data_IF_980182398835
#
_entry.id   IF_980182398835
#
_cell.length_a   1.000
_cell.length_b   1.000
_cell.length_c   1.000
_cell.angle_alpha   90.00
_cell.angle_beta   90.00
_cell.angle_gamma   90.00
#
_symmetry.space_group_name_H-M   'P 1'
#
loop_
_entity.id
_entity.type
_entity.pdbx_description
1 polymer ?
#
# COMPACT_ATOMS: atom_id res chain seq x y z
N UNK A 1 -10.74 11.33 -26.52
CA UNK A 1 -10.16 11.02 -26.24
C UNK A 1 -10.01 10.83 -24.64
N UNK A 2 -10.17 9.38 -24.36
CA UNK A 2 -11.30 9.58 -22.56
C UNK A 2 -10.64 9.93 -21.62
N UNK A 3 -11.11 10.61 -20.53
CA UNK A 3 -10.61 10.82 -19.27
C UNK A 3 -10.13 9.74 -18.83
N UNK A 4 -8.89 9.89 -18.24
CA UNK A 4 -8.02 8.61 -17.40
C UNK A 4 -7.41 9.62 -16.50
N UNK A 5 -7.78 10.83 -15.95
CA UNK A 5 -7.07 11.36 -14.27
C UNK A 5 -7.97 11.55 -13.30
N UNK A 6 -8.69 10.54 -13.25
CA UNK A 6 -9.80 10.68 -12.19
C UNK A 6 -9.68 9.61 -11.21
N UNK A 7 -8.21 8.86 -11.03
CA UNK A 7 -7.67 7.86 -10.12
C UNK A 7 -6.91 8.60 -9.23
N UNK A 8 -6.72 9.58 -9.52
CA UNK A 8 -5.30 10.20 -8.38
C UNK A 8 -5.45 10.72 -6.70
N UNK A 9 -6.12 9.75 -6.57
CA UNK A 9 -6.36 10.56 -4.98
C UNK A 9 -7.32 9.32 -4.36
N UNK A 10 -7.52 8.28 -4.97
CA UNK A 10 -8.31 6.99 -4.42
C UNK A 10 -7.62 6.11 -3.46
N UNK A 11 -8.34 5.39 -2.17
CA UNK A 11 -6.88 4.53 -1.85
C UNK A 11 -6.35 3.40 -2.40
N UNK A 12 -7.46 2.89 -3.34
CA UNK A 12 -6.88 2.13 -4.42
C UNK A 12 -6.28 2.59 -5.18
N UNK A 13 -6.00 3.60 -5.86
CA UNK A 13 -4.58 4.02 -6.54
C UNK A 13 -3.37 4.69 -5.98
N UNK A 14 -3.26 4.39 -4.59
CA UNK A 14 -2.15 4.86 -4.01
C UNK A 14 -1.65 3.20 -3.51
N UNK A 15 -2.56 2.41 -3.73
CA UNK A 15 -2.10 1.15 -3.05
C UNK A 15 -1.51 0.77 -4.39
N UNK A 16 -2.04 0.78 -5.71
CA UNK A 16 -1.67 0.83 -6.80
C UNK A 16 0.05 1.45 -6.80
N UNK A 17 0.07 2.61 -6.74
CA UNK A 17 1.26 3.17 -6.54
C UNK A 17 2.26 2.52 -5.63
N UNK A 18 2.10 1.95 -4.73
CA UNK A 18 3.17 1.36 -3.89
C UNK A 18 3.21 0.22 -4.30
N UNK A 19 2.57 -0.71 -4.81
CA UNK A 19 2.53 -2.19 -5.53
C UNK A 19 3.71 -1.96 -6.79
N UNK A 20 3.14 -0.77 -7.39
CA UNK A 20 4.41 -0.61 -9.03
C UNK A 20 5.63 -0.54 -7.80
N UNK A 21 5.90 0.84 -6.76
CA UNK A 21 7.27 0.88 -6.36
C UNK A 21 7.88 -0.23 -5.56
N UNK A 22 6.97 -1.23 -5.40
CA UNK A 22 7.75 -1.82 -4.46
C UNK A 22 8.16 -3.25 -5.70
N UNK A 23 7.55 -3.27 -7.06
CA UNK A 23 7.80 -4.43 -7.93
C UNK A 23 9.10 -3.48 -8.78
N UNK A 24 9.48 -2.16 -9.02
CA UNK A 24 10.30 -1.47 -8.78
C UNK A 24 11.97 -1.68 -8.54
N UNK A 25 11.41 -1.88 -7.24
CA UNK A 25 12.45 -2.24 -6.25
C UNK A 25 12.91 -3.26 -6.36
N UNK A 26 12.16 -4.15 -6.38
CA UNK A 26 12.63 -5.83 -7.24
C UNK A 26 13.46 -5.90 -7.95
N UNK A 27 12.73 -5.22 -9.31
CA UNK A 27 13.81 -5.61 -10.38
C UNK A 27 14.89 -4.90 -10.62
N UNK A 28 15.20 -3.74 -9.79
CA UNK A 28 15.96 -2.69 -9.86
C UNK A 28 17.17 -3.08 -9.10
N UNK A 29 17.13 -3.28 -7.55
CA UNK A 29 17.70 -3.50 -6.73
C UNK A 29 18.92 -4.70 -6.33
N UNK A 30 20.08 -4.40 -6.07
CA UNK A 30 20.81 -5.08 -6.50
C UNK A 30 20.36 -6.25 -4.81
N UNK A 31 20.69 -7.50 -4.83
CA UNK A 31 20.46 -8.03 -3.58
C UNK A 31 20.78 -8.00 -2.45
N UNK A 32 22.57 -7.10 -2.41
CA UNK A 32 22.83 -6.46 -1.31
C UNK A 32 22.41 -5.29 -0.46
N UNK A 33 21.84 -4.66 -1.41
CA UNK A 33 20.95 -3.12 -1.43
C UNK A 33 20.23 -2.92 -0.30
N UNK A 34 20.82 -2.50 0.80
CA UNK A 34 19.70 -2.59 2.62
C UNK A 34 19.23 -1.30 2.12
N UNK A 35 19.05 -0.58 1.19
CA UNK A 35 18.65 0.70 1.10
C UNK A 35 16.96 0.17 0.47
N UNK A 36 16.93 -0.46 -0.44
CA UNK A 36 16.16 -0.99 -1.13
C UNK A 36 15.18 -1.36 -0.72
N UNK A 37 16.00 -2.86 0.46
CA UNK A 37 15.16 -3.76 1.16
C UNK A 37 14.76 -2.86 2.22
N UNK A 38 15.24 -1.66 3.33
CA UNK A 38 14.18 -0.85 3.68
C UNK A 38 13.25 -0.58 3.41
N UNK A 39 13.17 0.09 2.24
CA UNK A 39 12.13 0.81 1.12
C UNK A 39 10.85 -0.70 1.38
N UNK A 40 11.16 -1.50 0.51
CA UNK A 40 10.63 -2.46 0.27
C UNK A 40 10.23 -2.74 1.92
N UNK A 41 10.40 -3.03 2.78
CA UNK A 41 9.63 -3.14 3.86
C UNK A 41 8.71 -2.18 4.25
N UNK A 42 8.84 -0.86 4.19
CA UNK A 42 8.27 0.42 4.46
C UNK A 42 6.68 0.15 3.34
N UNK A 43 7.01 -0.41 2.11
CA UNK A 43 6.32 -0.52 1.62
C UNK A 43 5.23 -1.85 1.63
N UNK A 44 5.25 -2.63 2.02
CA UNK A 44 4.75 -3.73 2.12
C UNK A 44 4.01 -3.53 3.53
N UNK A 45 4.61 -2.76 5.01
CA UNK A 45 3.76 -2.34 6.20
C UNK A 45 2.61 -1.94 5.71
N UNK A 46 2.74 -0.52 4.13
CA UNK A 46 1.95 0.54 4.02
C UNK A 46 0.59 -0.22 3.56
N UNK A 47 0.92 -1.40 2.72
CA UNK A 47 -0.43 -2.25 2.12
C UNK A 47 -0.65 -2.59 3.13
N UNK A 48 -0.18 -3.47 3.72
CA UNK A 48 -0.90 -4.21 4.93
C UNK A 48 -1.56 -3.58 5.84
N UNK A 49 -1.31 -2.30 6.14
CA UNK A 49 -2.19 -1.09 7.21
C UNK A 49 -3.14 -1.19 6.16
N UNK A 50 -3.04 -0.46 4.59
CA UNK A 50 -4.26 -0.05 3.76
C UNK A 50 -5.22 -1.42 3.34
N UNK A 51 -5.21 -2.86 2.95
CA UNK A 51 -5.35 -4.10 3.30
C UNK A 51 -6.47 -4.82 4.47
N UNK A 52 -5.63 -4.29 5.62
CA UNK A 52 -6.05 -5.06 6.31
C UNK A 52 -7.71 -4.77 6.86
N UNK A 53 -8.26 -6.16 6.98
CA UNK A 53 -10.07 -5.53 7.09
C UNK A 53 -10.23 -5.14 7.59
N UNK A 54 -10.91 -3.75 8.17
CA UNK A 54 -11.78 -2.71 9.31
C UNK A 54 -12.06 -4.07 10.19
N UNK A 55 -11.68 -4.87 10.72
CA UNK A 55 -12.48 -6.18 11.80
C UNK A 55 -11.93 -5.64 12.69
N UNK A 56 -12.74 -4.33 13.32
CA UNK A 56 -12.62 -4.21 14.60
C UNK A 56 -12.96 -2.25 15.25
N UNK A 57 -13.91 -2.09 14.97
CA UNK A 57 -14.55 -0.47 15.05
C UNK A 57 -15.98 -0.05 15.09
N UNK A 58 -16.73 -0.74 14.33
CA UNK A 58 -18.58 -0.59 14.66
C UNK A 58 -18.90 -1.30 15.25
N UNK A 59 -19.92 -0.97 16.29
CA UNK A 59 -20.70 -2.35 16.75
C UNK A 59 -20.07 -2.41 18.13
N UNK A 60 -19.10 -2.12 19.03
CA UNK A 60 -18.99 -2.41 20.72
C UNK A 60 -20.76 -1.76 21.02
N UNK A 61 -21.70 -1.83 21.01
CA UNK A 61 -22.71 -1.27 21.68
C UNK A 61 -22.31 -1.14 22.79
N UNK A 62 -22.55 -0.13 23.59
CA UNK A 62 -22.91 -0.16 25.19
C UNK A 62 -23.96 -0.70 25.16
N UNK A 63 -24.07 -1.72 26.22
CA UNK A 63 -25.47 -2.18 26.82
C UNK A 63 -24.53 -3.35 28.99
N UNK A 64 -24.89 -3.00 29.61
CA UNK A 64 -24.85 -3.77 31.01
C UNK A 64 -23.51 -4.39 31.42
#
# INVERSE_FOLDING_TARGET
MSDSAEDEGTPDSYLKALKAEGAELLMHAGKDDAHARARLSVIDAKIDQLTRPMTGGYGGGRQV
#
